data_IF_427786301371
#
_entry.id   IF_427786301371
#
_cell.length_a   1.000
_cell.length_b   1.000
_cell.length_c   1.000
_cell.angle_alpha   90.00
_cell.angle_beta   90.00
_cell.angle_gamma   90.00
#
_symmetry.space_group_name_H-M   'P 1'
#
loop_
_entity.id
_entity.type
_entity.pdbx_description
1 polymer ?
#
# COMPACT_ATOMS: atom_id res chain seq x y z
N UNK A 1 2.06 -12.70 9.91
CA UNK A 1 1.47 -12.76 8.97
C UNK A 1 0.09 -11.61 8.46
N UNK A 2 0.13 -11.95 7.34
CA UNK A 2 -1.30 -11.09 6.97
C UNK A 2 -2.56 -11.90 6.96
N UNK A 3 -2.71 -13.47 7.40
CA UNK A 3 -3.83 -14.10 8.40
C UNK A 3 -4.01 -13.46 9.85
N UNK A 4 -3.10 -12.91 10.11
CA UNK A 4 -2.91 -12.48 12.02
C UNK A 4 -3.96 -11.08 12.06
N UNK A 5 -3.55 -10.37 10.58
CA UNK A 5 -4.21 -8.89 11.18
C UNK A 5 -5.33 -8.86 11.46
N UNK A 6 -6.60 -9.27 10.63
CA UNK A 6 -7.52 -9.10 11.56
C UNK A 6 -8.39 -9.45 13.17
N UNK A 7 -6.90 -9.74 14.09
CA UNK A 7 -7.44 -9.99 15.13
C UNK A 7 -6.66 -8.98 15.77
N UNK A 8 -5.74 -7.91 15.27
CA UNK A 8 -5.19 -6.93 15.70
C UNK A 8 -6.15 -5.88 16.04
N UNK A 9 -6.25 -4.86 17.12
CA UNK A 9 -6.87 -3.48 16.75
C UNK A 9 -5.81 -2.68 15.66
N UNK A 10 -7.03 -1.80 15.48
CA UNK A 10 -6.08 -0.86 14.27
C UNK A 10 -4.96 0.07 15.31
N UNK A 11 -4.45 0.08 14.35
CA UNK A 11 -3.47 1.17 14.41
C UNK A 11 -2.04 0.76 13.59
N UNK A 12 -1.02 1.02 13.78
CA UNK A 12 0.31 0.75 12.84
C UNK A 12 1.12 -0.03 13.10
N UNK A 13 1.11 -1.03 11.45
CA UNK A 13 1.39 -2.17 11.62
C UNK A 13 2.47 -1.91 10.42
N UNK A 14 3.26 -3.02 10.12
CA UNK A 14 4.22 -3.18 9.17
C UNK A 14 3.92 -4.92 8.37
N UNK A 15 3.77 -4.64 7.25
CA UNK A 15 3.54 -5.66 6.62
C UNK A 15 4.75 -6.01 5.38
N UNK A 16 4.57 -7.43 4.81
CA UNK A 16 5.89 -7.24 3.70
C UNK A 16 4.79 -8.89 2.96
N UNK A 17 5.57 -8.88 1.66
CA UNK A 17 4.62 -10.00 0.63
C UNK A 17 4.72 -9.38 -0.88
N UNK A 18 4.11 -9.82 -1.80
CA UNK A 18 4.23 -9.64 -3.37
C UNK A 18 3.14 -9.13 -3.58
N UNK A 19 3.68 -7.84 -4.58
CA UNK A 19 2.35 -7.20 -5.51
C UNK A 19 1.48 -8.28 -6.31
N UNK A 20 0.12 -8.50 -5.56
CA UNK A 20 -0.73 -9.35 -6.69
C UNK A 20 -1.43 -8.61 -7.61
N UNK A 21 -1.63 -7.17 -7.48
CA UNK A 21 -2.15 -6.11 -8.23
C UNK A 21 -2.30 -4.86 -8.09
N UNK A 22 -2.13 -3.78 -8.80
CA UNK A 22 -1.51 -2.11 -8.23
C UNK A 22 -2.91 -2.07 -9.55
N UNK A 23 -4.18 -1.34 -8.52
CA UNK A 23 -4.78 -0.05 -9.55
C UNK A 23 -4.78 0.92 -9.26
N UNK A 24 -4.31 1.92 -10.33
CA UNK A 24 -4.11 3.10 -9.78
C UNK A 24 -5.07 3.92 -10.74
N UNK A 25 -6.01 4.72 -9.78
CA UNK A 25 -6.64 5.76 -9.79
C UNK A 25 -6.48 7.23 -9.16
N UNK A 26 -6.90 8.38 -10.50
CA UNK A 26 -7.04 9.47 -10.04
C UNK A 26 -6.84 10.20 -8.74
N UNK A 27 -7.50 9.65 -7.79
CA UNK A 27 -7.25 10.39 -6.54
C UNK A 27 -6.77 9.43 -5.53
N UNK A 28 -6.39 8.01 -5.97
CA UNK A 28 -6.46 6.58 -4.82
C UNK A 28 -5.77 5.70 -5.51
N UNK A 29 -4.48 5.03 -5.19
CA UNK A 29 -3.95 3.56 -5.54
C UNK A 29 -4.67 2.52 -4.22
N UNK A 30 -4.59 1.54 -4.99
CA UNK A 30 -4.86 0.11 -4.32
C UNK A 30 -3.84 -0.34 -4.88
N UNK A 31 -3.28 -1.30 -3.74
CA UNK A 31 -2.02 -2.43 -3.94
C UNK A 31 -2.66 -3.66 -3.16
N UNK A 32 -3.07 -4.80 -3.86
CA UNK A 32 -3.33 -6.16 -3.27
C UNK A 32 -2.11 -6.80 -3.04
N UNK A 33 -1.74 -6.62 -1.07
CA UNK A 33 -0.58 -7.12 -1.45
C UNK A 33 -0.73 -9.01 -0.86
N UNK A 34 0.25 -10.06 -1.47
CA UNK A 34 -0.03 -11.17 -0.81
C UNK A 34 1.08 -11.97 -0.21
N UNK A 35 0.49 -12.88 0.81
CA UNK A 35 1.86 -12.93 1.77
C UNK A 35 1.23 -15.13 1.13
N UNK A 36 2.35 -15.98 2.04
CA UNK A 36 1.69 -17.21 2.03
C UNK A 36 0.47 -17.92 2.66
N UNK A 37 -0.37 -16.08 3.20
CA UNK A 37 -1.14 -16.74 4.79
C UNK A 37 -2.64 -16.17 4.30
N UNK A 38 -2.30 -15.34 2.57
CA UNK A 38 -3.56 -14.52 2.61
C UNK A 38 -3.18 -13.17 1.68
N UNK A 39 -4.03 -12.16 1.38
CA UNK A 39 -4.07 -11.31 0.73
C UNK A 39 -4.72 -10.22 1.71
N UNK A 40 -4.21 -8.98 1.44
CA UNK A 40 -3.85 -7.20 2.05
C UNK A 40 -4.44 -6.71 1.15
N UNK A 41 -5.69 -5.22 1.32
CA UNK A 41 -5.57 -4.64 0.58
C UNK A 41 -4.65 -3.12 1.49
N UNK A 42 -3.86 -2.67 0.45
CA UNK A 42 -3.31 -1.22 0.71
C UNK A 42 -3.69 -0.38 0.10
N UNK A 43 -3.99 0.71 0.97
CA UNK A 43 -4.38 1.66 0.38
C UNK A 43 -3.25 3.13 0.20
N UNK A 44 -3.11 3.70 -0.10
CA UNK A 44 -2.57 5.11 -0.72
C UNK A 44 -3.49 6.46 -1.35
N UNK A 45 -3.92 7.65 -0.72
CA UNK A 45 -4.15 8.58 -1.13
C UNK A 45 -3.35 9.40 -2.25
N UNK A 46 -3.96 9.23 -3.52
CA UNK A 46 -2.75 9.62 -4.81
C UNK A 46 -2.78 11.19 -4.71
N UNK A 47 -1.56 11.74 -4.71
CA UNK A 47 -1.16 12.86 -4.19
C UNK A 47 -0.07 13.14 -6.08
N UNK A 48 -1.03 14.21 -6.58
CA UNK A 48 -0.44 14.17 -8.64
C UNK A 48 -0.76 16.13 -8.40
N UNK A 49 0.07 16.15 -9.34
CA UNK A 49 0.35 17.80 -9.85
C UNK A 49 0.39 18.79 -8.85
N UNK A 50 1.79 18.36 -8.07
CA UNK A 50 2.47 18.96 -7.33
C UNK A 50 2.30 21.04 -7.81
N UNK A 51 2.03 22.11 -6.95
CA UNK A 51 2.07 23.24 -7.42
C UNK A 51 3.47 23.46 -6.99
N UNK A 52 4.17 24.51 -7.77
CA UNK A 52 5.58 25.26 -7.42
C UNK A 52 5.43 25.73 -5.78
N UNK A 53 6.40 24.71 -5.14
CA UNK A 53 6.51 25.39 -3.46
C UNK A 53 5.19 24.06 -2.70
N UNK A 54 5.41 23.12 -3.08
CA UNK A 54 4.41 22.06 -2.49
C UNK A 54 5.51 21.57 -0.89
N UNK A 55 5.32 21.71 -0.29
CA UNK A 55 6.09 21.40 1.19
C UNK A 55 6.58 19.72 1.19
N UNK A 56 7.70 19.70 2.01
CA UNK A 56 8.23 18.24 1.82
C UNK A 56 7.44 16.80 2.10
N UNK A 57 6.07 16.91 2.91
CA UNK A 57 5.28 15.78 3.21
C UNK A 57 4.44 15.70 1.66
N UNK A 58 4.50 16.53 0.84
CA UNK A 58 3.36 16.36 -0.71
C UNK A 58 4.38 15.79 -1.16
N UNK A 59 5.46 16.17 -1.09
CA UNK A 59 6.62 15.98 -2.13
C UNK A 59 7.00 14.57 -2.15
N UNK A 60 6.89 13.87 -0.61
CA UNK A 60 6.95 12.62 -0.47
C UNK A 60 5.64 11.76 -0.43
N UNK A 61 4.59 12.34 -0.25
CA UNK A 61 3.48 11.66 -0.85
C UNK A 61 3.16 11.46 -2.68
N UNK A 62 3.83 12.65 -3.12
CA UNK A 62 3.90 12.53 -4.72
C UNK A 62 4.70 11.02 -5.14
N UNK A 63 6.08 11.15 -4.56
CA UNK A 63 7.42 10.58 -4.82
C UNK A 63 6.41 8.99 -4.27
N UNK A 64 5.90 8.36 -3.24
CA UNK A 64 4.84 7.38 -3.53
C UNK A 64 4.14 6.77 -4.10
N UNK A 65 3.33 7.65 -4.73
CA UNK A 65 2.45 7.42 -5.54
C UNK A 65 2.78 7.37 -6.53
N UNK A 66 4.00 7.92 -7.16
CA UNK A 66 4.77 7.09 -8.14
C UNK A 66 5.91 6.24 -8.45
N UNK A 67 6.07 5.76 -6.89
CA UNK A 67 6.47 4.61 -6.65
C UNK A 67 5.69 3.78 -7.08
N UNK A 68 4.32 3.49 -6.17
CA UNK A 68 3.37 2.52 -6.30
C UNK A 68 3.22 2.22 -7.65
N UNK A 69 2.91 3.69 -8.44
CA UNK A 69 2.06 3.30 -9.44
C UNK A 69 3.15 2.90 -10.73
N UNK A 70 4.86 2.32 -10.53
CA UNK A 70 5.55 1.92 -11.24
C UNK A 70 5.47 0.37 -10.52
N UNK A 71 5.18 -0.38 -9.57
CA UNK A 71 5.53 -1.62 -9.13
C UNK A 71 4.67 -2.53 -10.23
N UNK A 72 5.57 -3.52 -10.40
CA UNK A 72 5.01 -4.80 -11.69
C UNK A 72 4.46 -5.60 -10.47
N UNK A 73 3.73 -6.41 -10.36
CA UNK A 73 3.48 -7.91 -10.56
C UNK A 73 4.58 -8.90 -10.14
N UNK A 74 4.44 -9.44 -8.75
CA UNK A 74 5.33 -10.12 -8.40
C UNK A 74 7.01 -9.39 -7.44
N UNK A 75 6.80 -7.87 -7.44
CA UNK A 75 7.56 -7.44 -6.71
C UNK A 75 7.41 -7.25 -5.11
N UNK A 76 8.46 -7.93 -4.34
CA UNK A 76 8.32 -7.92 -3.17
C UNK A 76 8.54 -6.78 -2.82
N UNK A 77 8.04 -6.40 -1.31
CA UNK A 77 7.36 -4.78 -0.59
C UNK A 77 7.50 -4.99 0.23
N UNK A 78 8.24 -4.11 1.38
CA UNK A 78 7.76 -4.22 2.53
C UNK A 78 6.75 -2.26 2.76
N UNK A 79 6.39 -2.98 3.82
CA UNK A 79 4.85 -1.51 4.23
C UNK A 79 4.86 -1.14 5.40
N UNK A 80 4.70 0.17 5.72
CA UNK A 80 4.48 0.54 7.53
C UNK A 80 3.14 0.91 7.15
N UNK A 81 2.18 1.23 7.97
CA UNK A 81 1.31 1.74 7.73
C UNK A 81 0.18 1.65 8.78
N UNK A 82 -0.73 2.52 8.55
CA UNK A 82 -2.18 1.81 9.62
C UNK A 82 -3.34 0.79 9.04
N UNK A 83 -3.25 -0.14 10.21
CA UNK A 83 -4.57 -1.05 9.47
C UNK A 83 -5.59 -0.31 10.29
N UNK A 84 -7.01 -0.34 9.30
CA UNK A 84 -7.99 -0.28 9.67
C UNK A 84 -9.39 -1.13 9.29
N UNK A 85 -9.85 -1.58 10.15
CA UNK A 85 -11.10 -2.05 9.90
C UNK A 85 -11.96 -1.50 9.31
N UNK A 86 -12.61 -2.27 7.78
CA UNK A 86 -13.41 -1.77 6.54
C UNK A 86 -14.13 -2.67 6.24
N UNK A 87 -15.31 -2.97 6.18
CA UNK A 87 -16.77 -4.01 6.24
C UNK A 87 -16.21 -3.83 4.67
N UNK A 88 -16.49 -2.67 3.78
CA UNK A 88 -16.66 -2.80 2.25
C UNK A 88 -15.43 -3.42 2.03
N UNK A 89 -14.17 -3.78 2.80
CA UNK A 89 -13.37 -4.12 1.57
C UNK A 89 -13.15 -6.05 2.12
N UNK A 90 -13.77 -6.39 0.93
CA UNK A 90 -13.91 -8.05 0.64
C UNK A 90 -12.77 -9.38 1.06
N UNK A 91 -11.30 -8.19 1.32
CA UNK A 91 -10.51 -9.00 1.67
C UNK A 91 -10.30 -8.98 2.81
N UNK A 92 -11.30 -9.80 3.70
CA UNK A 92 -11.53 -9.57 5.04
C UNK A 92 -11.60 -8.76 6.27
N UNK A 93 -12.17 -8.02 5.38
CA UNK A 93 -13.05 -6.58 6.10
C UNK A 93 -11.76 -5.80 6.69
N UNK A 94 -10.19 -5.38 6.61
CA UNK A 94 -9.01 -4.53 6.81
C UNK A 94 -8.42 -4.45 5.21
N UNK A 95 -7.87 -3.32 5.82
CA UNK A 95 -7.20 -2.40 4.70
C UNK A 95 -5.86 -1.54 5.74
N UNK A 96 -4.59 -1.78 4.94
CA UNK A 96 -3.59 -0.89 5.92
C UNK A 96 -3.77 0.45 4.99
N UNK A 97 -3.51 1.54 5.69
CA UNK A 97 -3.41 3.22 4.84
C UNK A 97 -2.23 3.06 4.78
N UNK A 98 -1.22 3.12 3.43
CA UNK A 98 0.71 3.56 3.47
C UNK A 98 0.55 4.68 4.35
N UNK A 99 1.76 4.82 5.18
CA UNK A 99 2.77 5.71 5.66
C UNK A 99 4.47 5.46 5.00
N UNK A 100 4.80 4.43 4.78
CA UNK A 100 5.73 3.88 3.92
C UNK A 100 5.91 2.76 3.35
N UNK A 101 6.87 2.85 1.95
CA UNK A 101 6.73 1.49 1.50
C UNK A 101 8.65 1.56 0.95
N UNK A 102 9.03 0.39 1.33
CA UNK A 102 10.34 -0.06 0.60
C UNK A 102 10.02 -1.59 -0.49
N UNK A 103 10.34 -0.84 -1.43
CA UNK A 103 10.85 -1.90 -2.51
C UNK A 103 11.92 -3.21 -2.48
N UNK A 104 11.56 -4.26 -1.74
CA UNK A 104 12.84 -5.03 -1.45
C UNK A 104 13.47 -5.97 -2.38
N UNK A 105 12.48 -6.21 -3.35
CA UNK A 105 12.89 -7.06 -4.53
C UNK A 105 11.59 -6.19 -5.72
N UNK A 106 12.90 -6.06 -7.21
CA UNK A 106 11.72 -5.94 -7.93
C UNK A 106 11.38 -6.86 -8.79
N UNK A 107 10.17 -7.03 -9.79
CA UNK A 107 9.86 -8.54 -10.40
C UNK A 107 10.93 -8.13 -11.59
N UNK A 108 10.78 -8.85 -12.59
CA UNK A 108 10.86 -8.48 -13.96
C UNK A 108 9.71 -8.44 -14.83
N UNK A 109 9.67 -7.05 -15.61
CA UNK A 109 8.45 -7.10 -16.50
C UNK A 109 8.09 -7.87 -17.39
#
# INVERSE_FOLDING_TARGET
MVSQLSALPDGPVTVAGWVETVRDQKKVQFVILRDESGALQLVNPATRDLEAGASAEEQAAAALTETIGALAHGTMIRVTGELKHDERVKLGGIEVKIATLEVVSEALP
#
